data_IF_913680931171
#
_entry.id   IF_913680931171
#
_cell.length_a   1.000
_cell.length_b   1.000
_cell.length_c   1.000
_cell.angle_alpha   90.00
_cell.angle_beta   90.00
_cell.angle_gamma   90.00
#
_symmetry.space_group_name_H-M   'P 1'
#
loop_
_entity.id
_entity.type
_entity.pdbx_description
1 polymer ?
#
# COMPACT_ATOMS: atom_id res chain seq x y z
N UNK A 1 -11.03 7.25 21.22
CA UNK A 1 -11.06 6.60 19.87
C UNK A 1 -10.11 8.03 19.24
N UNK A 2 -8.65 7.34 18.32
CA UNK A 2 -7.84 7.67 17.87
C UNK A 2 -8.34 8.41 16.77
N UNK A 3 -7.92 9.43 16.31
CA UNK A 3 -8.22 10.55 15.00
C UNK A 3 -6.98 10.43 14.04
N UNK A 4 -7.17 10.15 13.31
CA UNK A 4 -5.59 10.97 12.28
C UNK A 4 -5.94 12.40 11.61
N UNK A 5 -5.28 13.21 12.54
CA UNK A 5 -5.79 14.74 11.66
C UNK A 5 -4.73 15.21 10.90
N UNK A 6 -5.07 15.35 9.61
CA UNK A 6 -4.07 16.26 8.69
C UNK A 6 -4.67 17.73 8.75
N UNK A 7 -3.66 18.51 8.78
CA UNK A 7 -3.80 20.23 8.66
C UNK A 7 -2.88 20.83 7.22
N UNK A 8 -2.48 20.17 6.97
CA UNK A 8 -1.70 20.35 5.38
C UNK A 8 -2.36 20.67 4.54
N UNK A 9 -1.92 21.82 3.23
CA UNK A 9 -2.63 21.24 2.33
C UNK A 9 -1.95 20.88 1.25
N UNK A 10 -0.43 20.77 1.09
CA UNK A 10 0.25 20.32 0.16
C UNK A 10 0.50 18.66 0.90
N UNK A 11 0.14 18.03 -0.48
CA UNK A 11 0.75 16.57 -0.18
C UNK A 11 2.19 16.12 0.47
N UNK A 12 2.90 16.51 0.35
CA UNK A 12 4.22 16.08 0.94
C UNK A 12 4.12 16.31 2.31
N UNK A 13 3.43 17.77 2.72
CA UNK A 13 3.10 18.15 4.26
C UNK A 13 2.76 17.01 5.21
N UNK A 14 0.85 16.33 4.33
CA UNK A 14 0.71 15.58 4.57
C UNK A 14 0.70 14.20 5.40
N UNK A 15 1.45 13.38 4.08
CA UNK A 15 2.39 12.59 4.74
C UNK A 15 3.49 12.69 5.66
N UNK A 16 4.20 13.61 5.93
CA UNK A 16 4.86 14.15 7.39
C UNK A 16 4.11 14.16 8.49
N UNK A 17 2.97 14.95 8.35
CA UNK A 17 1.88 14.60 9.76
C UNK A 17 1.54 13.39 9.57
N UNK A 18 1.30 12.43 8.74
CA UNK A 18 0.58 11.04 8.69
C UNK A 18 1.40 10.14 9.35
N UNK A 19 2.94 10.29 9.00
CA UNK A 19 3.64 8.63 9.27
C UNK A 19 3.98 9.32 10.90
N UNK A 20 3.94 10.04 11.97
CA UNK A 20 4.09 9.95 13.73
C UNK A 20 2.72 9.61 14.04
N UNK A 21 1.64 10.46 13.36
CA UNK A 21 0.04 9.77 14.12
C UNK A 21 -0.37 8.03 13.79
N UNK A 22 0.34 7.40 12.26
CA UNK A 22 0.38 6.21 12.07
C UNK A 22 1.31 5.29 13.38
N UNK A 23 2.30 6.14 13.33
CA UNK A 23 3.15 4.86 14.02
C UNK A 23 2.71 5.10 15.31
N UNK A 24 2.31 5.89 16.20
CA UNK A 24 1.59 6.31 17.14
C UNK A 24 0.03 4.99 17.66
N UNK A 25 -0.48 5.01 16.13
CA UNK A 25 -1.81 4.33 16.03
C UNK A 25 -1.77 2.92 16.09
N UNK A 26 -0.57 2.74 15.49
CA UNK A 26 0.00 1.21 15.49
C UNK A 26 0.42 0.65 16.68
N UNK A 27 1.19 1.69 17.11
CA UNK A 27 1.79 0.62 18.57
C UNK A 27 1.26 -0.01 19.63
N UNK A 28 1.75 -0.78 19.54
CA UNK A 28 1.18 -1.72 20.72
C UNK A 28 -0.10 -2.87 20.27
N UNK A 29 -0.23 -2.51 18.75
CA UNK A 29 -1.30 -3.66 18.26
C UNK A 29 -0.76 -4.28 17.84
N UNK A 30 -0.78 -6.22 18.14
CA UNK A 30 -0.65 -7.02 17.56
C UNK A 30 -1.32 -7.42 16.38
N UNK A 31 -2.20 -7.10 15.82
CA UNK A 31 -3.04 -7.64 15.13
C UNK A 31 -2.76 -7.32 13.48
N UNK A 32 -2.13 -7.43 13.11
CA UNK A 32 -1.82 -7.69 11.79
C UNK A 32 -3.28 -7.09 10.38
N UNK A 33 -4.17 -7.30 10.61
CA UNK A 33 -5.62 -6.89 9.79
C UNK A 33 -5.77 -5.70 10.09
N UNK A 34 -6.02 -5.32 11.92
CA UNK A 34 -6.68 -4.34 12.15
C UNK A 34 -5.52 -3.51 11.74
N UNK A 35 -4.00 -3.15 11.72
CA UNK A 35 -3.02 -2.31 11.46
C UNK A 35 -3.36 -2.03 9.88
N UNK A 36 -3.66 -2.99 9.31
CA UNK A 36 -3.54 -2.57 7.99
C UNK A 36 -4.79 -2.05 7.23
N UNK A 37 -6.42 -2.38 8.18
CA UNK A 37 -7.30 -1.83 8.02
C UNK A 37 -7.67 -0.22 8.46
N UNK A 38 -6.23 0.08 9.85
CA UNK A 38 -6.46 1.39 9.78
C UNK A 38 -5.61 2.37 9.28
N UNK A 39 -4.62 1.64 8.72
CA UNK A 39 -3.71 2.15 7.21
C UNK A 39 -4.12 2.92 6.40
N UNK A 40 -4.97 1.32 6.10
CA UNK A 40 -6.11 1.85 4.72
C UNK A 40 -6.83 3.26 4.73
N UNK A 41 -7.33 3.28 5.75
CA UNK A 41 -8.48 4.63 6.25
C UNK A 41 -7.37 5.31 6.44
N UNK A 42 -6.25 5.35 6.68
CA UNK A 42 -5.82 7.28 7.34
C UNK A 42 -4.94 7.58 6.12
N UNK A 43 -4.77 6.60 5.11
CA UNK A 43 -4.17 6.45 3.50
C UNK A 43 -5.30 7.11 2.73
N UNK A 44 -6.14 6.48 3.02
CA UNK A 44 -7.70 7.44 1.94
C UNK A 44 -8.04 9.33 3.09
N UNK A 45 -8.05 9.55 3.86
CA UNK A 45 -7.85 10.92 4.42
C UNK A 45 -6.60 11.75 3.91
N UNK A 46 -5.44 11.10 3.78
CA UNK A 46 -4.27 11.52 3.48
C UNK A 46 -4.00 11.75 2.23
N UNK A 47 -4.71 10.95 1.13
CA UNK A 47 -4.34 11.03 -0.31
C UNK A 47 -6.23 10.78 -0.95
N UNK A 48 -6.41 12.20 -0.93
CA UNK A 48 -7.74 12.53 -1.67
C UNK A 48 -8.02 11.80 -2.67
N UNK A 49 -7.13 12.18 -3.93
CA UNK A 49 -6.44 11.98 -4.96
C UNK A 49 -7.17 10.38 -5.32
N UNK A 50 -6.74 9.23 -4.92
CA UNK A 50 -6.80 8.18 -4.69
C UNK A 50 -8.20 7.60 -4.33
N UNK A 51 -9.10 6.85 -5.87
CA UNK A 51 -10.57 6.50 -5.71
C UNK A 51 -10.12 4.86 -5.01
N UNK A 52 -9.19 4.02 -4.77
CA UNK A 52 -9.18 3.39 -3.97
C UNK A 52 -7.62 2.96 -3.58
N UNK A 53 -7.24 2.30 -2.09
CA UNK A 53 -6.58 2.59 -1.40
C UNK A 53 -6.47 0.96 -0.87
N UNK A 54 -5.36 0.24 -0.43
CA UNK A 54 -5.53 -1.30 0.02
C UNK A 54 -4.36 -1.62 -0.15
N UNK A 55 -4.73 -3.56 0.60
CA UNK A 55 -3.09 -3.93 0.45
C UNK A 55 -3.38 -5.77 -0.13
N UNK A 56 -2.17 -6.11 -1.17
CA UNK A 56 -2.77 -7.48 -1.40
C UNK A 56 -1.49 -8.00 -0.17
N UNK A 57 -1.78 -9.33 0.15
CA UNK A 57 -1.01 -9.67 0.98
C UNK A 57 0.01 -11.33 0.50
N UNK A 58 1.21 -11.36 0.44
CA UNK A 58 1.71 -12.25 -0.21
C UNK A 58 1.56 -13.28 0.94
N UNK A 59 0.82 -14.35 -0.04
CA UNK A 59 0.01 -15.73 0.52
C UNK A 59 0.02 -16.24 -0.49
N UNK A 60 1.08 -18.10 -0.01
CA UNK A 60 1.39 -19.08 -0.80
C UNK A 60 1.74 -18.82 -2.47
N UNK A 61 2.86 -18.04 -2.54
CA UNK A 61 3.36 -17.25 -3.79
C UNK A 61 2.67 -16.54 -4.78
N UNK A 62 1.49 -16.05 -4.33
CA UNK A 62 0.60 -15.13 -5.16
C UNK A 62 -0.17 -13.80 -3.99
N UNK A 63 -0.59 -12.78 -4.70
CA UNK A 63 -1.18 -11.60 -3.97
C UNK A 63 -2.51 -11.88 -3.56
N UNK A 64 -2.75 -11.95 -2.08
CA UNK A 64 -4.05 -11.96 -1.63
C UNK A 64 -4.72 -10.63 -1.42
N UNK A 65 -5.96 -10.28 -2.01
CA UNK A 65 -6.54 -9.09 -1.23
C UNK A 65 -7.02 -8.91 0.38
N UNK A 66 -6.02 -7.97 0.98
CA UNK A 66 -6.19 -7.69 2.19
C UNK A 66 -6.84 -6.54 2.90
N UNK A 67 -6.81 -5.82 3.56
CA UNK A 67 -7.72 -4.68 3.97
C UNK A 67 -7.89 -3.69 3.02
N UNK A 68 -9.00 -3.23 2.43
CA UNK A 68 -8.61 -2.29 1.68
C UNK A 68 -10.06 -0.87 2.00
N UNK A 69 -10.13 0.34 1.13
CA UNK A 69 -11.24 1.10 1.63
C UNK A 69 -11.16 1.40 -0.45
N UNK A 70 -12.02 1.44 -0.79
CA UNK A 70 -12.82 1.44 -2.06
C UNK A 70 -14.02 0.66 -2.27
N UNK A 71 -14.00 0.56 -3.87
CA UNK A 71 -15.19 -0.29 -4.58
C UNK A 71 -14.05 -2.15 -4.06
N UNK A 72 -14.90 -3.05 -4.80
CA UNK A 72 -14.71 -4.65 -4.66
C UNK A 72 -13.44 -4.78 -5.64
N UNK A 73 -12.60 -5.04 -5.18
CA UNK A 73 -11.56 -5.79 -6.41
C UNK A 73 -10.95 -7.06 -6.20
N UNK A 74 -10.24 -7.11 -7.52
CA UNK A 74 -9.41 -8.76 -7.89
C UNK A 74 -9.20 -9.25 -6.54
N UNK A 75 -9.41 -10.85 -6.21
CA UNK A 75 -9.31 -11.47 -4.89
C UNK A 75 -7.82 -12.21 -5.14
N UNK A 76 -7.40 -12.29 -5.91
CA UNK A 76 -6.42 -12.77 -6.30
C UNK A 76 -5.06 -12.65 -7.42
N UNK A 77 -3.79 -12.25 -7.14
CA UNK A 77 -3.16 -11.41 -8.57
C UNK A 77 -1.73 -12.25 -8.69
N UNK A 78 -1.31 -12.85 -9.67
CA UNK A 78 -0.08 -13.57 -9.43
C UNK A 78 1.17 -13.23 -10.15
N UNK A 79 2.01 -13.04 -8.73
CA UNK A 79 3.29 -12.40 -9.48
C UNK A 79 3.73 -12.17 -10.73
N UNK A 80 4.16 -10.88 -11.29
CA UNK A 80 4.43 -10.62 -12.38
C UNK A 80 3.27 -10.29 -13.29
N UNK A 81 2.16 -10.17 -13.02
CA UNK A 81 0.75 -9.65 -13.68
C UNK A 81 0.55 -8.96 -12.84
N UNK A 82 -0.42 -7.81 -13.93
CA UNK A 82 -0.83 -5.98 -13.20
C UNK A 82 0.23 -5.58 -12.98
N UNK A 83 -0.12 -4.63 -11.77
CA UNK A 83 0.36 -3.26 -11.75
C UNK A 83 1.19 -4.36 -10.41
N UNK A 84 0.42 -4.35 -9.61
CA UNK A 84 0.76 -5.08 -8.01
C UNK A 84 1.73 -6.50 -8.33
N UNK A 85 1.27 -7.56 -9.37
CA UNK A 85 1.56 -8.42 -9.55
C UNK A 85 3.69 -8.15 -9.96
N UNK A 86 4.12 -7.32 -10.92
CA UNK A 86 4.60 -6.64 -11.38
C UNK A 86 6.01 -5.96 -10.00
N UNK A 87 4.96 -5.14 -9.21
CA UNK A 87 5.56 -4.68 -8.30
C UNK A 87 6.49 -5.42 -7.58
N UNK A 88 5.70 -6.02 -6.91
CA UNK A 88 5.93 -7.71 -6.14
C UNK A 88 7.52 -8.67 -6.62
N UNK A 89 7.09 -8.76 -7.61
CA UNK A 89 8.11 -9.22 -8.49
C UNK A 89 9.55 -8.52 -8.78
N UNK A 90 9.42 -7.47 -9.34
CA UNK A 90 10.25 -6.64 -9.62
C UNK A 90 11.10 -5.59 -8.24
N UNK A 91 10.04 -6.03 -7.10
CA UNK A 91 10.18 -5.46 -5.61
C UNK A 91 10.59 -4.19 -5.27
N UNK A 92 10.04 -3.49 -6.18
CA UNK A 92 10.18 -1.58 -6.33
C UNK A 92 8.86 -1.11 -6.50
N UNK A 93 9.09 -0.11 -6.24
CA UNK A 93 7.50 1.14 -6.68
C UNK A 93 7.63 1.10 -8.06
N UNK A 94 6.51 1.40 -8.02
CA UNK A 94 5.93 1.73 -9.66
C UNK A 94 4.79 2.49 -10.23
N UNK A 95 5.32 3.31 -10.09
CA UNK A 95 4.02 4.50 -10.73
C UNK A 95 3.57 4.60 -12.08
N UNK A 96 2.12 4.43 -12.00
CA UNK A 96 1.56 4.34 -13.56
C UNK A 96 1.04 5.60 -14.21
N UNK A 97 1.03 5.93 -14.30
CA UNK A 97 0.19 7.43 -15.02
C UNK A 97 -1.21 7.24 -15.51
N UNK A 98 -0.98 5.96 -16.81
CA UNK A 98 -1.81 5.64 -17.66
C UNK A 98 -1.99 4.04 -17.63
N UNK A 99 -2.60 3.57 -16.67
CA UNK A 99 -2.78 1.44 -16.63
C UNK A 99 -3.14 1.25 -17.91
N UNK A 100 -4.17 2.09 -18.70
CA UNK A 100 -4.37 1.65 -20.30
C UNK A 100 -3.03 1.03 -20.75
N UNK A 101 -2.16 1.71 -20.56
CA UNK A 101 -0.62 1.96 -21.32
C UNK A 101 0.11 0.82 -20.70
N UNK A 102 -0.33 0.25 -19.65
CA UNK A 102 0.99 -1.00 -18.98
C UNK A 102 0.70 -2.07 -19.52
N UNK A 103 1.45 -2.74 -19.78
CA UNK A 103 1.56 -4.24 -20.42
C UNK A 103 0.89 -5.74 -19.29
N UNK A 104 -0.21 -5.97 -19.92
CA UNK A 104 -0.76 -6.67 -18.50
C UNK A 104 -1.47 -6.03 -18.23
N UNK A 105 -1.90 -4.77 -17.89
CA UNK A 105 -2.70 -4.57 -16.91
C UNK A 105 -3.49 -5.15 -16.54
N UNK A 106 -4.38 -5.40 -14.76
CA UNK A 106 -5.59 -5.98 -14.63
C UNK A 106 -6.34 -5.28 -14.10
N UNK A 107 -7.67 -4.66 -15.02
CA UNK A 107 -8.70 -3.81 -14.61
C UNK A 107 -9.38 -4.66 -13.29
N UNK A 108 -9.14 -4.48 -12.20
CA UNK A 108 -10.05 -4.80 -10.95
C UNK A 108 -11.31 -3.45 -10.64
N UNK A 109 -11.02 -2.72 -10.97
CA UNK A 109 -12.05 -1.20 -11.23
C UNK A 109 -11.67 -0.77 -12.83
N UNK A 110 -12.88 -0.89 -13.68
CA UNK A 110 -12.28 -0.69 -14.90
C UNK A 110 -12.97 0.83 -14.68
N UNK A 111 -13.01 1.87 -14.10
CA UNK A 111 -12.88 2.72 -14.01
C UNK A 111 -11.07 3.66 -13.55
N UNK A 112 -10.32 2.74 -13.03
CA UNK A 112 -8.89 3.25 -12.65
C UNK A 112 -8.08 3.46 -14.17
N UNK A 113 -7.45 4.76 -14.17
CA UNK A 113 -6.78 5.49 -14.96
C UNK A 113 -5.23 5.71 -14.39
N UNK A 114 -5.10 5.80 -13.01
CA UNK A 114 -3.29 5.67 -12.70
C UNK A 114 -3.81 4.81 -11.69
N UNK A 115 -2.14 4.65 -11.39
CA UNK A 115 -1.95 3.24 -10.25
C UNK A 115 -0.71 3.74 -9.81
N UNK A 116 -0.54 3.66 -8.04
CA UNK A 116 0.77 3.48 -7.77
C UNK A 116 0.97 2.07 -6.77
N UNK A 117 1.92 1.44 -7.00
CA UNK A 117 1.90 0.24 -6.21
C UNK A 117 3.38 0.11 -5.33
N UNK A 118 3.26 0.21 -4.05
CA UNK A 118 4.58 -0.07 -3.26
C UNK A 118 4.59 -0.98 -2.46
N UNK A 119 6.24 -2.41 -2.84
CA UNK A 119 6.03 -3.02 -2.11
C UNK A 119 6.73 -3.19 -0.56
N UNK A 120 5.96 -3.79 0.28
CA UNK A 120 6.12 -3.67 1.74
C UNK A 120 6.98 -5.12 1.62
N UNK A 121 8.29 -4.84 2.93
CA UNK A 121 9.53 -6.04 2.45
C UNK A 121 9.44 -5.96 4.37
N UNK A 122 9.85 -7.73 4.85
CA UNK A 122 9.59 -7.54 6.03
C UNK A 122 11.03 -6.70 6.39
N UNK A 123 10.58 -6.55 7.57
CA UNK A 123 12.16 -5.86 8.35
C UNK A 123 12.89 -6.63 9.31
N UNK A 124 13.65 -6.55 9.51
CA UNK A 124 14.94 -7.66 10.39
C UNK A 124 14.51 -7.03 11.58
N UNK A 125 13.62 -5.46 12.18
CA UNK A 125 13.15 -5.73 13.26
C UNK A 125 11.53 -6.05 13.64
N UNK A 126 10.84 -6.87 12.41
CA UNK A 126 9.60 -6.95 12.54
C UNK A 126 9.36 -7.96 13.54
N UNK A 127 7.93 -7.64 14.75
CA UNK A 127 7.67 -8.71 15.60
C UNK A 127 7.50 -9.72 15.47
N UNK A 128 8.32 -10.16 16.31
CA UNK A 128 7.79 -11.70 16.03
C UNK A 128 8.78 -12.30 15.34
N UNK A 129 8.48 -13.83 15.35
CA UNK A 129 9.70 -14.52 15.03
C UNK A 129 8.53 -15.37 13.21
N UNK A 130 8.83 -15.02 11.89
CA UNK A 130 7.93 -15.57 11.01
C UNK A 130 8.83 -16.66 10.42
N UNK A 131 7.94 -18.00 10.48
CA UNK A 131 7.98 -19.13 9.52
C UNK A 131 8.29 -19.32 8.06
N UNK A 132 7.01 -17.69 7.53
CA UNK A 132 6.83 -17.63 6.50
C UNK A 132 8.05 -16.95 5.49
N UNK A 133 8.37 -15.54 6.34
CA UNK A 133 9.33 -14.90 5.70
C UNK A 133 10.39 -14.24 6.45
N UNK A 134 11.15 -14.19 5.71
CA UNK A 134 12.67 -13.93 6.20
C UNK A 134 12.77 -12.47 5.78
N UNK A 135 13.81 -11.54 6.66
CA UNK A 135 13.86 -10.12 6.44
C UNK A 135 14.25 -9.83 4.83
N UNK A 136 13.39 -9.14 4.56
CA UNK A 136 13.86 -8.51 2.98
C UNK A 136 13.03 -9.28 2.21
N UNK A 137 12.13 -9.80 2.65
CA UNK A 137 11.10 -10.60 1.75
C UNK A 137 9.73 -9.61 1.38
N UNK A 138 9.46 -9.90 0.08
CA UNK A 138 8.13 -9.13 -0.12
C UNK A 138 7.15 -9.33 0.68
N UNK A 139 6.41 -9.53 1.65
CA UNK A 139 4.93 -9.35 2.68
C UNK A 139 3.93 -8.70 2.43
N UNK A 140 3.85 -8.22 1.12
CA UNK A 140 2.65 -7.56 0.78
C UNK A 140 2.90 -5.94 -0.39
N UNK A 141 2.24 -5.77 -1.04
CA UNK A 141 2.50 -4.16 -1.44
C UNK A 141 1.30 -3.71 -1.15
N UNK A 142 1.31 -2.44 -0.63
CA UNK A 142 0.35 -1.36 -1.04
C UNK A 142 -0.24 -0.59 -2.37
N UNK A 143 -1.22 -0.56 -2.25
CA UNK A 143 -2.07 -0.76 -3.67
C UNK A 143 -2.68 0.85 -3.86
N UNK A 144 -2.45 2.00 -4.34
CA UNK A 144 -3.61 3.19 -4.52
C UNK A 144 -3.70 3.17 -6.17
N UNK A 145 -5.38 3.09 -6.43
CA UNK A 145 -5.84 3.91 -7.90
C UNK A 145 -6.05 4.75 -8.12
N UNK A 146 -6.42 5.74 -8.69
CA UNK A 146 -7.23 7.07 -8.98
C UNK A 146 -8.23 7.06 -10.37
N UNK A 147 -9.06 7.34 -10.88
CA UNK A 147 -9.65 7.40 -11.81
C UNK A 147 -9.24 8.60 -12.52
N UNK A 148 -8.10 9.34 -11.41
CA UNK A 148 -7.97 10.66 -12.81
C UNK A 148 -6.04 10.25 -13.56
N UNK A 149 -6.01 10.70 -14.63
CA UNK A 149 -4.53 9.88 -15.43
C UNK A 149 -3.52 10.68 -14.21
N UNK A 150 -2.12 10.29 -14.34
CA UNK A 150 -0.62 10.71 -13.56
C UNK A 150 -1.08 11.04 -12.14
N UNK A 151 -2.26 10.93 -11.39
CA UNK A 151 -2.53 11.13 -10.14
C UNK A 151 -1.46 10.95 -9.11
N UNK A 152 -0.98 10.12 -9.58
CA UNK A 152 0.41 9.55 -8.37
C UNK A 152 2.09 10.13 -9.44
N UNK A 153 2.81 10.66 -8.19
CA UNK A 153 4.22 11.06 -8.80
C UNK A 153 5.19 10.38 -7.66
N UNK A 154 6.31 11.02 -8.03
CA UNK A 154 7.63 10.80 -7.27
C UNK A 154 6.94 11.23 -5.93
N UNK A 155 6.10 12.54 -5.21
CA UNK A 155 6.07 13.23 -4.17
C UNK A 155 5.35 11.98 -3.73
N UNK A 156 4.91 11.16 -3.85
CA UNK A 156 3.68 10.06 -3.63
C UNK A 156 4.61 8.62 -3.19
N UNK A 157 5.42 8.49 -4.02
CA UNK A 157 6.47 6.83 -3.83
C UNK A 157 7.25 7.87 -2.42
N UNK A 158 8.16 9.17 -2.30
CA UNK A 158 8.61 9.29 -1.39
C UNK A 158 7.94 9.27 -0.15
N UNK A 159 6.42 9.60 -0.16
CA UNK A 159 5.34 9.95 0.95
C UNK A 159 5.22 8.46 1.22
N UNK A 160 4.72 7.59 0.75
CA UNK A 160 4.25 6.57 1.37
C UNK A 160 6.21 5.29 1.41
N UNK A 161 7.01 5.49 1.22
CA UNK A 161 8.07 4.35 0.89
C UNK A 161 8.18 4.60 2.84
N UNK A 162 8.29 5.33 3.62
CA UNK A 162 8.33 5.48 5.20
C UNK A 162 7.49 4.44 5.87
N UNK A 163 5.94 4.70 5.19
CA UNK A 163 4.72 4.40 5.70
C UNK A 163 4.99 2.70 5.10
N UNK A 164 5.91 1.90 4.16
CA UNK A 164 5.64 0.85 3.66
C UNK A 164 6.94 0.22 4.88
N UNK A 165 8.26 1.06 4.93
CA UNK A 165 8.99 0.95 5.97
C UNK A 165 8.64 0.36 7.00
N UNK A 166 7.43 1.43 7.91
CA UNK A 166 6.85 1.30 9.17
C UNK A 166 5.77 -0.11 8.95
N UNK A 167 5.44 -0.27 7.92
CA UNK A 167 4.57 -1.58 7.92
C UNK A 167 5.26 -2.87 8.09
N UNK A 168 6.47 -2.93 7.11
CA UNK A 168 7.23 -4.08 6.90
C UNK A 168 7.87 -4.21 8.17
N UNK A 169 7.85 -3.54 9.46
CA UNK A 169 8.08 -3.97 11.03
C UNK A 169 6.87 -4.62 12.00
N UNK A 170 5.45 -4.77 11.34
CA UNK A 170 4.40 -5.61 11.84
C UNK A 170 4.67 -7.16 11.77
N UNK A 171 3.71 -7.75 12.78
CA UNK A 171 3.93 -9.03 12.87
C UNK A 171 3.54 -9.83 11.49
N UNK A 172 4.38 -10.19 10.63
CA UNK A 172 3.69 -11.11 9.08
C UNK A 172 4.06 -12.68 9.80
#
# INVERSE_FOLDING_TARGET
MESIALAAADQPARYRELLPQLTALLDGEPDLIANLANTAAALRECVPAASWIGFYLMRGGELVLGPFQGKVACVRIALGRGVCGTAAAERKTLIVPDVDRFPGHIACDAGSRSEIVVPIFRSARAAGASDRFAPGDVVAVLDLDSYDLAAFDEVDADGLAPIAELLGTLAW
#
